data_IF_450481837796
#
_entry.id   IF_450481837796
#
_cell.length_a   1.000
_cell.length_b   1.000
_cell.length_c   1.000
_cell.angle_alpha   90.00
_cell.angle_beta   90.00
_cell.angle_gamma   90.00
#
_symmetry.space_group_name_H-M   'P 1'
#
loop_
_entity.id
_entity.type
_entity.pdbx_description
1 polymer ?
#
# COMPACT_ATOMS: atom_id res chain seq x y z
N UNK A 1 42.00 63.30 43.08
CA UNK A 1 41.91 61.89 42.46
C UNK A 1 41.94 61.00 43.38
N UNK A 2 41.49 60.40 44.41
CA UNK A 2 41.50 59.89 45.28
C UNK A 2 40.11 59.16 46.10
N UNK A 3 39.38 59.00 45.06
CA UNK A 3 38.05 58.38 46.06
C UNK A 3 37.01 57.48 45.57
N UNK A 4 37.75 57.06 44.14
CA UNK A 4 37.04 55.80 43.21
C UNK A 4 37.35 54.39 43.51
N UNK A 5 38.40 53.73 44.28
CA UNK A 5 38.74 52.68 44.53
C UNK A 5 38.04 51.82 45.80
N UNK A 6 37.22 52.72 46.69
CA UNK A 6 36.85 51.82 47.82
C UNK A 6 35.42 51.41 47.89
N UNK A 7 34.27 51.59 46.84
CA UNK A 7 33.43 51.61 46.63
C UNK A 7 33.40 49.76 45.80
N UNK A 8 34.39 49.49 45.24
CA UNK A 8 34.68 47.68 44.61
C UNK A 8 34.83 46.58 45.29
N UNK A 9 34.81 46.37 46.75
CA UNK A 9 35.79 45.92 47.55
C UNK A 9 33.99 45.52 48.24
N UNK A 10 33.00 46.16 48.18
CA UNK A 10 31.43 45.80 49.01
C UNK A 10 31.06 44.79 48.47
N UNK A 11 31.13 44.74 46.98
CA UNK A 11 30.25 43.64 46.33
C UNK A 11 30.18 42.32 46.10
N UNK A 12 31.84 42.41 46.60
CA UNK A 12 31.80 40.78 46.28
C UNK A 12 31.61 39.28 47.70
N UNK A 13 31.50 40.00 48.35
CA UNK A 13 31.42 39.61 49.95
C UNK A 13 29.22 38.90 50.07
N UNK A 14 28.74 39.35 49.46
CA UNK A 14 27.13 39.12 49.19
C UNK A 14 26.88 37.74 48.45
N UNK A 15 27.81 37.46 47.65
CA UNK A 15 27.06 36.38 46.58
C UNK A 15 27.41 34.69 47.38
N UNK A 16 28.47 34.93 48.28
CA UNK A 16 28.40 33.05 48.84
C UNK A 16 27.10 32.59 49.89
N UNK A 17 26.72 33.02 50.13
CA UNK A 17 25.37 33.26 51.10
C UNK A 17 24.10 32.55 50.69
N UNK A 18 23.69 32.14 49.63
CA UNK A 18 22.61 31.46 49.57
C UNK A 18 22.60 30.10 48.19
N UNK A 19 23.63 29.21 49.25
CA UNK A 19 23.54 27.72 48.86
C UNK A 19 21.75 28.07 49.77
N UNK A 20 20.91 27.91 49.44
CA UNK A 20 19.62 27.81 49.49
C UNK A 20 19.34 26.13 49.43
N UNK A 21 19.79 25.30 50.41
CA UNK A 21 19.25 23.68 50.21
C UNK A 21 17.73 23.89 49.67
N UNK A 22 17.95 23.29 47.91
CA UNK A 22 16.49 23.06 47.77
C UNK A 22 16.29 21.39 48.09
N UNK A 23 15.36 21.67 49.09
CA UNK A 23 14.69 20.63 49.44
C UNK A 23 13.50 20.50 48.37
N UNK A 24 13.96 19.50 47.65
CA UNK A 24 12.96 18.69 46.59
C UNK A 24 11.87 18.30 47.67
N UNK A 25 10.75 19.14 47.72
CA UNK A 25 9.29 19.06 47.71
C UNK A 25 9.10 18.03 47.32
N UNK A 26 9.13 16.71 47.59
CA UNK A 26 8.53 15.62 46.73
C UNK A 26 7.05 15.80 46.40
N UNK A 27 6.65 16.25 45.41
CA UNK A 27 5.07 16.31 45.14
C UNK A 27 4.48 14.85 45.32
N UNK A 28 3.62 14.90 46.15
CA UNK A 28 2.46 13.10 46.34
C UNK A 28 2.11 13.13 45.13
N UNK A 29 2.00 12.35 44.92
CA UNK A 29 1.81 10.63 43.85
C UNK A 29 0.47 12.11 42.98
N UNK A 30 0.41 12.36 41.86
CA UNK A 30 0.11 12.09 40.84
C UNK A 30 -0.19 10.52 40.61
N UNK A 31 -0.78 9.56 40.96
CA UNK A 31 -1.25 8.29 40.86
C UNK A 31 -1.64 8.59 39.09
N UNK A 32 -0.67 8.88 37.80
CA UNK A 32 -1.00 8.58 36.56
C UNK A 32 -0.82 7.05 36.70
N UNK A 33 -2.03 6.50 36.51
CA UNK A 33 -2.05 5.30 35.86
C UNK A 33 -1.11 5.26 35.28
N UNK A 34 -0.05 4.38 35.23
CA UNK A 34 0.51 4.26 33.97
C UNK A 34 -0.68 3.77 32.83
N UNK A 35 -0.78 4.28 31.56
CA UNK A 35 -1.38 3.51 30.95
C UNK A 35 -0.28 2.71 30.07
N UNK A 36 -0.24 1.44 29.99
CA UNK A 36 0.24 0.46 29.94
C UNK A 36 -0.30 0.48 28.09
N UNK A 37 0.48 1.23 26.95
CA UNK A 37 0.39 1.24 25.49
C UNK A 37 0.09 -0.29 25.45
N UNK A 38 -1.18 -0.89 25.17
CA UNK A 38 -0.91 -2.02 24.62
C UNK A 38 -0.78 -2.44 23.15
N UNK A 39 0.06 -3.00 22.24
CA UNK A 39 0.20 -2.63 21.36
C UNK A 39 -0.64 -4.32 21.09
N UNK A 40 -1.58 -4.14 19.75
CA UNK A 40 -2.11 -5.55 19.72
C UNK A 40 -0.88 -6.00 17.98
N UNK A 41 -1.01 -6.90 17.52
CA UNK A 41 -0.45 -7.36 16.66
C UNK A 41 -1.37 -7.76 15.83
N UNK A 42 -1.94 -6.80 14.70
CA UNK A 42 -3.25 -7.38 13.98
C UNK A 42 -2.61 -8.71 13.09
N UNK A 43 -3.56 -9.22 12.72
CA UNK A 43 -3.54 -10.77 11.94
C UNK A 43 -3.30 -10.07 10.54
N UNK A 44 -1.98 -10.91 9.89
CA UNK A 44 -2.30 -10.42 8.66
C UNK A 44 -3.59 -10.91 7.34
N UNK A 45 -3.65 -11.96 8.00
CA UNK A 45 -5.32 -12.81 7.60
C UNK A 45 -6.50 -11.62 7.84
N UNK A 46 -7.26 -11.70 6.71
CA UNK A 46 -8.56 -10.84 6.72
C UNK A 46 -9.48 -11.43 7.97
N UNK A 47 -10.06 -10.64 8.66
CA UNK A 47 -10.84 -11.17 9.74
C UNK A 47 -12.26 -11.08 9.00
N UNK A 48 -12.40 -12.10 7.60
CA UNK A 48 -13.71 -11.94 6.91
C UNK A 48 -14.12 -13.64 6.57
N UNK A 49 -15.26 -14.02 6.61
CA UNK A 49 -15.26 -15.65 6.21
C UNK A 49 -15.14 -16.08 4.99
N UNK A 50 -14.11 -16.99 5.22
CA UNK A 50 -13.50 -17.92 3.88
C UNK A 50 -14.52 -18.03 2.32
N UNK A 51 -14.54 -17.53 1.37
CA UNK A 51 -15.16 -17.48 0.63
C UNK A 51 -15.29 -18.68 -0.21
N UNK A 52 -16.20 -19.47 0.03
CA UNK A 52 -16.01 -21.14 -1.12
C UNK A 52 -15.44 -20.90 -1.98
N UNK A 53 -14.39 -22.16 -1.94
CA UNK A 53 -13.93 -22.72 -2.80
C UNK A 53 -14.39 -23.01 -4.39
N UNK A 54 -14.49 -22.36 -5.29
CA UNK A 54 -14.96 -22.83 -5.98
C UNK A 54 -14.42 -23.48 -7.15
N UNK A 55 -13.36 -23.86 -7.14
CA UNK A 55 -12.37 -24.32 -8.04
C UNK A 55 -12.02 -23.83 -8.97
N UNK A 56 -11.57 -24.36 -10.20
CA UNK A 56 -11.10 -23.92 -11.31
C UNK A 56 -12.32 -24.34 -12.67
N UNK A 57 -12.25 -23.21 -13.58
CA UNK A 57 -13.55 -23.63 -14.17
C UNK A 57 -12.86 -24.51 -15.28
N UNK A 58 -13.90 -25.26 -15.81
CA UNK A 58 -13.81 -26.06 -16.90
C UNK A 58 -12.94 -25.98 -17.87
N UNK A 59 -12.07 -26.44 -18.35
CA UNK A 59 -11.41 -26.16 -19.68
C UNK A 59 -12.54 -26.27 -21.11
N UNK A 60 -12.05 -25.19 -21.69
CA UNK A 60 -12.65 -25.36 -23.19
C UNK A 60 -12.09 -26.30 -24.34
N UNK A 61 -12.35 -26.85 -25.06
CA UNK A 61 -12.14 -28.31 -25.77
C UNK A 61 -11.17 -27.25 -26.95
N UNK A 62 -12.20 -26.24 -27.38
CA UNK A 62 -10.80 -25.42 -28.63
C UNK A 62 -11.07 -24.19 -28.41
N UNK A 63 -10.14 -23.63 -29.23
CA UNK A 63 -10.04 -22.21 -29.16
C UNK A 63 -10.88 -21.47 -30.47
N UNK A 64 -10.99 -22.24 -31.25
CA UNK A 64 -11.66 -22.09 -32.99
C UNK A 64 -13.17 -21.39 -32.51
N UNK A 65 -13.38 -20.35 -33.32
CA UNK A 65 -14.33 -19.55 -33.11
C UNK A 65 -14.70 -19.08 -31.82
N UNK A 66 -13.98 -19.08 -30.96
CA UNK A 66 -14.18 -18.51 -29.35
C UNK A 66 -13.62 -16.93 -29.51
N UNK A 67 -14.14 -16.11 -28.83
CA UNK A 67 -13.59 -15.08 -27.99
C UNK A 67 -12.88 -14.90 -26.87
N UNK A 68 -11.55 -14.70 -27.19
CA UNK A 68 -10.35 -14.70 -26.35
C UNK A 68 -9.97 -13.28 -25.67
N UNK A 69 -10.03 -13.36 -24.58
CA UNK A 69 -9.63 -11.85 -24.42
C UNK A 69 -8.16 -11.58 -23.26
N UNK A 70 -7.12 -10.58 -24.07
CA UNK A 70 -5.93 -10.68 -23.62
C UNK A 70 -5.91 -9.07 -22.44
N UNK A 71 -5.97 -9.86 -21.18
CA UNK A 71 -5.72 -8.87 -20.39
C UNK A 71 -4.34 -8.40 -20.32
N UNK A 72 -4.05 -7.25 -20.44
CA UNK A 72 -2.31 -6.66 -20.23
C UNK A 72 -2.41 -5.78 -19.19
N UNK A 73 -1.50 -6.14 -18.54
CA UNK A 73 -1.95 -5.61 -17.49
C UNK A 73 -0.40 -4.02 -17.80
N UNK A 74 -0.29 -3.13 -16.60
CA UNK A 74 0.58 -1.94 -17.06
C UNK A 74 1.92 -2.35 -17.07
N UNK A 75 2.43 -3.39 -16.68
CA UNK A 75 3.85 -3.51 -16.62
C UNK A 75 4.50 -3.57 -17.71
N UNK A 76 6.04 -2.97 -18.13
CA UNK A 76 6.54 -2.75 -19.06
C UNK A 76 6.93 -3.55 -20.49
N UNK A 77 7.17 -4.86 -19.87
CA UNK A 77 6.81 -6.09 -20.92
C UNK A 77 5.89 -6.48 -21.55
N UNK A 78 4.52 -6.08 -20.59
CA UNK A 78 3.69 -6.97 -20.71
C UNK A 78 2.47 -6.72 -22.07
N UNK A 79 2.82 -5.40 -22.74
CA UNK A 79 2.58 -5.54 -24.26
C UNK A 79 2.67 -5.64 -25.31
N UNK A 80 3.80 -5.85 -25.53
CA UNK A 80 4.68 -6.50 -26.43
C UNK A 80 5.00 -8.14 -26.52
N UNK A 81 4.74 -8.86 -25.25
CA UNK A 81 4.30 -9.81 -24.91
C UNK A 81 2.77 -10.63 -25.19
N UNK A 82 1.88 -9.73 -24.90
CA UNK A 82 0.54 -9.81 -25.51
C UNK A 82 0.19 -9.80 -26.97
N UNK A 83 1.23 -8.90 -27.31
CA UNK A 83 1.19 -8.69 -29.47
C UNK A 83 1.42 -9.57 -30.03
N UNK A 84 2.80 -10.57 -29.33
CA UNK A 84 3.12 -11.84 -29.23
C UNK A 84 2.18 -12.88 -29.42
N UNK A 85 1.71 -12.99 -28.46
CA UNK A 85 0.49 -13.62 -27.94
C UNK A 85 -0.81 -13.85 -28.75
N UNK A 86 -0.83 -12.64 -29.59
CA UNK A 86 -2.33 -12.32 -30.64
C UNK A 86 -1.95 -12.84 -31.28
N UNK A 87 -0.59 -12.43 -32.11
CA UNK A 87 -0.24 -12.74 -33.71
C UNK A 87 0.07 -14.66 -33.48
N UNK A 88 0.24 -14.87 -32.52
CA UNK A 88 0.27 -16.22 -32.51
C UNK A 88 -1.36 -17.02 -32.41
N UNK A 89 -2.24 -16.75 -31.65
CA UNK A 89 -3.09 -17.13 -31.48
C UNK A 89 -4.05 -16.89 -32.78
N UNK A 90 -4.02 -15.64 -33.72
CA UNK A 90 -4.40 -15.56 -35.09
C UNK A 90 -3.96 -16.44 -36.09
N UNK A 91 -2.88 -16.57 -35.97
CA UNK A 91 -2.32 -17.50 -36.93
C UNK A 91 -2.56 -19.48 -36.71
N UNK A 92 -2.31 -19.46 -35.67
CA UNK A 92 -2.98 -20.98 -35.33
C UNK A 92 -4.81 -20.91 -35.11
N UNK A 93 -5.22 -20.22 -34.81
CA UNK A 93 -7.28 -20.12 -34.91
C UNK A 93 -8.05 -18.69 -35.59
N UNK A 94 -7.35 -18.87 -36.99
CA UNK A 94 -7.92 -17.40 -37.69
C UNK A 94 -9.34 -17.02 -37.61
N UNK A 95 -10.13 -17.95 -37.15
CA UNK A 95 -11.49 -17.72 -36.82
C UNK A 95 -11.89 -17.52 -35.33
N UNK A 96 -11.07 -17.29 -34.35
CA UNK A 96 -11.00 -16.79 -33.22
C UNK A 96 -10.96 -15.50 -33.16
N UNK A 97 -12.00 -14.67 -32.13
CA UNK A 97 -12.01 -13.27 -31.89
C UNK A 97 -11.27 -12.68 -30.54
N UNK A 98 -9.51 -12.49 -31.17
CA UNK A 98 -8.98 -12.06 -29.74
C UNK A 98 -9.29 -10.23 -29.39
N UNK A 99 -9.20 -10.41 -28.27
CA UNK A 99 -10.15 -8.66 -28.01
C UNK A 99 -8.73 -8.32 -27.15
N UNK A 100 -8.43 -7.50 -27.26
CA UNK A 100 -7.23 -7.07 -25.81
C UNK A 100 -8.04 -6.14 -24.79
N UNK A 101 -7.85 -5.87 -23.94
CA UNK A 101 -7.95 -4.90 -22.96
C UNK A 101 -6.63 -4.64 -21.85
N UNK A 102 -6.56 -3.37 -22.08
CA UNK A 102 -5.15 -2.69 -21.59
C UNK A 102 -5.33 -1.98 -20.19
N UNK A 103 -5.06 -2.56 -19.14
CA UNK A 103 -5.19 -2.17 -17.93
C UNK A 103 -3.62 -0.94 -17.84
N UNK A 104 -4.70 0.28 -17.18
CA UNK A 104 -3.56 1.69 -17.40
C UNK A 104 -3.36 1.60 -15.52
N UNK A 105 -4.03 1.19 -14.92
CA UNK A 105 -3.76 1.32 -12.96
C UNK A 105 -2.76 0.18 -12.56
N UNK A 106 -1.56 0.71 -11.85
CA UNK A 106 -0.51 0.24 -10.93
C UNK A 106 -1.41 0.01 -10.20
N UNK A 107 -1.13 -1.58 -9.79
CA UNK A 107 -1.52 -1.91 -8.37
C UNK A 107 -3.09 -2.08 -7.80
N UNK A 108 -4.03 -1.26 -8.86
CA UNK A 108 -5.56 -1.82 -8.59
C UNK A 108 -6.05 -2.57 -9.36
N UNK A 109 -7.29 -2.72 -8.51
CA UNK A 109 -8.23 -3.84 -9.76
C UNK A 109 -8.75 -3.25 -10.48
N UNK A 110 -9.17 -3.69 -11.83
CA UNK A 110 -9.68 -2.90 -12.79
C UNK A 110 -11.21 -2.46 -11.83
N UNK A 111 -11.99 -3.25 -11.62
CA UNK A 111 -13.80 -3.28 -10.70
C UNK A 111 -13.60 -2.65 -9.73
N UNK A 112 -12.52 -1.96 -9.12
CA UNK A 112 -11.94 -0.89 -7.96
C UNK A 112 -11.73 0.52 -8.61
N UNK A 113 -11.80 1.09 -9.80
CA UNK A 113 -11.62 1.89 -10.77
C UNK A 113 -13.05 2.11 -11.29
N UNK A 114 -12.80 3.49 -11.67
CA UNK A 114 -13.48 3.64 -12.95
C UNK A 114 -13.65 3.09 -14.04
N UNK A 115 -13.32 2.44 -14.43
CA UNK A 115 -13.09 1.63 -15.78
C UNK A 115 -14.10 0.13 -15.36
N UNK A 116 -14.53 -0.16 -14.03
CA UNK A 116 -15.32 -1.11 -13.63
C UNK A 116 -16.46 -1.36 -14.52
N UNK A 117 -17.11 -0.67 -14.84
CA UNK A 117 -18.19 -1.48 -15.91
C UNK A 117 -17.48 -1.80 -16.93
N UNK A 118 -16.58 -0.67 -17.98
CA UNK A 118 -16.04 -1.37 -18.88
C UNK A 118 -15.50 -2.58 -19.28
N UNK A 119 -14.56 -2.92 -17.94
CA UNK A 119 -13.86 -4.05 -17.65
C UNK A 119 -14.77 -5.39 -17.70
N UNK A 120 -15.74 -5.16 -16.33
CA UNK A 120 -16.84 -6.26 -16.34
C UNK A 120 -17.92 -6.23 -17.98
N UNK A 121 -17.87 -5.45 -18.77
CA UNK A 121 -18.72 -5.68 -19.52
C UNK A 121 -17.39 -6.40 -20.93
N UNK A 122 -16.60 -6.25 -21.05
CA UNK A 122 -15.23 -7.20 -21.85
C UNK A 122 -15.31 -9.11 -21.24
N UNK A 123 -14.81 -8.30 -20.05
CA UNK A 123 -14.66 -9.88 -19.16
C UNK A 123 -15.65 -10.83 -19.29
N UNK A 124 -16.99 -9.81 -19.97
CA UNK A 124 -18.06 -11.01 -19.74
C UNK A 124 -18.38 -11.62 -21.15
N UNK A 125 -17.69 -10.57 -22.13
CA UNK A 125 -18.14 -10.99 -23.53
C UNK A 125 -17.25 -12.39 -23.76
N UNK A 126 -16.26 -12.55 -23.04
CA UNK A 126 -15.40 -13.73 -23.51
C UNK A 126 -15.88 -15.14 -22.99
N UNK A 127 -15.16 -15.76 -24.27
CA UNK A 127 -15.45 -17.03 -23.87
C UNK A 127 -14.26 -17.84 -22.86
N UNK A 128 -12.67 -17.47 -23.04
CA UNK A 128 -11.65 -17.41 -22.25
C UNK A 128 -10.93 -16.02 -22.12
N UNK A 129 -10.08 -15.85 -21.22
CA UNK A 129 -8.78 -14.96 -20.83
C UNK A 129 -7.55 -15.12 -20.80
N UNK A 130 -6.58 -14.44 -21.05
CA UNK A 130 -5.19 -14.90 -20.72
C UNK A 130 -4.63 -13.45 -20.23
N UNK A 131 -3.86 -13.93 -18.78
CA UNK A 131 -3.81 -12.31 -18.06
C UNK A 131 -2.12 -12.24 -18.53
N UNK A 132 -1.75 -11.46 -18.94
CA UNK A 132 0.40 -10.55 -19.23
C UNK A 132 0.47 -9.56 -18.18
N UNK A 133 1.19 -9.87 -17.90
CA UNK A 133 1.58 -10.36 -17.02
C UNK A 133 1.84 -10.61 -15.99
N UNK A 134 1.81 -12.09 -14.86
CA UNK A 134 1.42 -11.85 -14.03
C UNK A 134 2.95 -11.51 -12.89
N UNK A 135 3.26 -11.05 -11.76
CA UNK A 135 4.25 -11.13 -11.12
C UNK A 135 4.26 -11.52 -9.50
#
# INVERSE_FOLDING_TARGET
MCRLLAALFIGIIAVLATQGSSRAQGTAGSNAKAQTTQFEVLSPWADADPIPFRGISPRIDSLAGKKIGLFVNPKRAALPIAESIQGRLVEMYPDAEIIMYRSYGANVNEIETENKEAFTAWAKSLDAAIAVVGD
#
